data_IF_293601546579
#
_entry.id   IF_293601546579
#
_cell.length_a   1.000
_cell.length_b   1.000
_cell.length_c   1.000
_cell.angle_alpha   90.00
_cell.angle_beta   90.00
_cell.angle_gamma   90.00
#
_symmetry.space_group_name_H-M   'P 1'
#
loop_
_entity.id
_entity.type
_entity.pdbx_description
1 polymer ?
#
# COMPACT_ATOMS: atom_id res chain seq x y z
N UNK A 1 -9.22 -47.97 -28.61
CA UNK A 1 -10.53 -47.03 -28.69
C UNK A 1 -11.20 -46.08 -28.32
N UNK A 2 -11.09 -44.85 -29.42
CA UNK A 2 -11.52 -43.75 -29.22
C UNK A 2 -13.18 -43.69 -28.34
N UNK A 3 -13.58 -42.89 -27.54
CA UNK A 3 -14.84 -43.00 -27.08
C UNK A 3 -15.13 -41.61 -27.48
N UNK A 4 -15.35 -41.18 -28.69
CA UNK A 4 -16.48 -39.83 -29.75
C UNK A 4 -16.48 -39.15 -28.38
N UNK A 5 -16.63 -37.85 -28.27
CA UNK A 5 -17.41 -36.38 -27.91
C UNK A 5 -18.12 -36.41 -28.95
N UNK A 6 -19.46 -36.55 -28.83
CA UNK A 6 -20.17 -36.23 -30.04
C UNK A 6 -20.89 -34.89 -28.96
N UNK A 7 -20.89 -33.99 -29.29
CA UNK A 7 -21.24 -32.69 -29.17
C UNK A 7 -21.92 -31.84 -30.33
N UNK A 8 -23.21 -32.53 -30.57
CA UNK A 8 -24.01 -31.68 -31.44
C UNK A 8 -24.33 -30.44 -31.17
N UNK A 9 -23.73 -29.13 -31.48
CA UNK A 9 -24.68 -28.05 -31.09
C UNK A 9 -25.97 -28.32 -31.74
N UNK A 10 -27.13 -27.44 -30.79
CA UNK A 10 -28.42 -27.71 -32.20
C UNK A 10 -28.08 -26.05 -32.54
N UNK A 11 -28.29 -25.61 -33.98
CA UNK A 11 -28.36 -24.49 -34.48
C UNK A 11 -29.65 -24.45 -34.80
N UNK A 12 -30.74 -23.95 -33.69
CA UNK A 12 -31.50 -23.09 -33.70
C UNK A 12 -32.15 -23.39 -32.66
N UNK A 13 -32.44 -22.49 -32.12
CA UNK A 13 -33.28 -22.40 -30.83
C UNK A 13 -33.64 -20.67 -30.42
N UNK A 14 -35.31 -19.98 -30.41
CA UNK A 14 -35.41 -19.18 -29.64
C UNK A 14 -34.85 -18.79 -28.59
N UNK A 15 -34.85 -17.28 -28.71
CA UNK A 15 -33.72 -16.22 -27.99
C UNK A 15 -34.37 -16.92 -26.12
N UNK A 16 -35.59 -17.10 -25.91
CA UNK A 16 -35.90 -17.74 -24.76
C UNK A 16 -35.36 -19.39 -24.49
N UNK A 17 -35.24 -20.20 -25.15
CA UNK A 17 -34.64 -21.17 -25.34
C UNK A 17 -33.19 -21.06 -25.12
N UNK A 18 -32.25 -20.36 -26.01
CA UNK A 18 -31.10 -20.09 -25.57
C UNK A 18 -30.84 -19.45 -24.02
N UNK A 19 -31.90 -18.96 -23.43
CA UNK A 19 -31.76 -17.99 -22.23
C UNK A 19 -31.95 -19.26 -20.88
N UNK A 20 -32.83 -20.20 -21.23
CA UNK A 20 -33.43 -21.34 -20.46
C UNK A 20 -31.96 -22.35 -20.13
N UNK A 21 -31.63 -22.58 -21.48
CA UNK A 21 -30.37 -23.35 -21.12
C UNK A 21 -29.07 -22.69 -20.89
N UNK A 22 -28.31 -21.39 -21.27
CA UNK A 22 -27.66 -20.75 -20.04
C UNK A 22 -27.65 -20.67 -18.92
N UNK A 23 -28.98 -20.11 -18.24
CA UNK A 23 -29.48 -20.10 -16.86
C UNK A 23 -29.42 -21.66 -16.43
N UNK A 24 -29.88 -23.02 -16.47
CA UNK A 24 -29.18 -24.30 -16.48
C UNK A 24 -27.74 -24.62 -16.53
N UNK A 25 -26.66 -24.19 -17.41
CA UNK A 25 -25.24 -24.31 -17.55
C UNK A 25 -25.22 -23.21 -16.21
N UNK A 26 -25.29 -22.07 -15.92
CA UNK A 26 -24.92 -21.08 -14.95
C UNK A 26 -25.25 -21.81 -13.34
N UNK A 27 -26.47 -22.54 -13.88
CA UNK A 27 -26.32 -23.19 -12.17
C UNK A 27 -25.39 -24.14 -12.11
N UNK A 28 -25.46 -24.95 -13.18
CA UNK A 28 -24.46 -26.40 -12.96
C UNK A 28 -23.08 -26.10 -12.56
N UNK A 29 -22.85 -24.57 -13.46
CA UNK A 29 -20.99 -24.38 -12.71
C UNK A 29 -20.58 -23.70 -11.58
N UNK A 30 -22.09 -22.90 -11.25
CA UNK A 30 -21.89 -21.86 -9.73
C UNK A 30 -22.24 -23.70 -9.08
N UNK A 31 -22.81 -24.62 -9.00
CA UNK A 31 -23.33 -25.95 -8.02
C UNK A 31 -21.48 -26.22 -8.22
N UNK A 32 -20.56 -26.68 -9.69
CA UNK A 32 -19.46 -27.51 -9.27
C UNK A 32 -18.35 -26.61 -8.67
N UNK A 33 -18.54 -24.97 -9.01
CA UNK A 33 -17.31 -24.57 -9.15
C UNK A 33 -17.94 -23.10 -7.88
N UNK A 34 -18.63 -23.06 -7.04
CA UNK A 34 -18.68 -22.02 -6.51
C UNK A 34 -19.90 -20.57 -6.94
N UNK A 35 -20.62 -20.30 -5.72
CA UNK A 35 -21.31 -18.68 -6.31
C UNK A 35 -20.14 -18.23 -7.08
N UNK A 36 -20.98 -17.30 -8.01
CA UNK A 36 -19.78 -16.52 -8.75
C UNK A 36 -19.21 -16.99 -10.02
N UNK A 37 -19.20 -18.09 -10.25
CA UNK A 37 -18.19 -18.77 -11.15
C UNK A 37 -18.58 -17.94 -12.20
N UNK A 38 -19.90 -17.75 -12.73
CA UNK A 38 -20.19 -17.12 -14.09
C UNK A 38 -21.24 -16.12 -14.04
N UNK A 39 -20.78 -14.95 -13.78
CA UNK A 39 -21.73 -13.85 -13.83
C UNK A 39 -21.99 -13.11 -15.27
N UNK A 40 -23.04 -12.22 -15.05
CA UNK A 40 -22.78 -11.14 -16.15
C UNK A 40 -22.42 -10.06 -16.05
N UNK A 41 -21.46 -9.50 -16.48
CA UNK A 41 -20.26 -8.24 -16.53
C UNK A 41 -21.16 -7.30 -16.32
N UNK A 42 -21.98 -6.41 -16.86
CA UNK A 42 -22.87 -5.34 -16.30
C UNK A 42 -23.87 -5.66 -15.19
N UNK A 43 -24.14 -6.30 -14.49
CA UNK A 43 -25.26 -5.93 -13.76
C UNK A 43 -24.58 -5.87 -12.07
N UNK A 44 -23.32 -5.66 -11.87
CA UNK A 44 -22.48 -5.71 -10.89
C UNK A 44 -21.57 -4.97 -10.32
N UNK A 45 -20.58 -4.93 -11.79
CA UNK A 45 -18.98 -3.85 -11.69
C UNK A 45 -19.67 -3.35 -12.34
N UNK A 46 -20.60 -2.83 -13.11
CA UNK A 46 -20.80 -1.14 -13.61
C UNK A 46 -21.19 0.30 -12.07
N UNK A 47 -21.41 -0.43 -11.54
CA UNK A 47 -21.85 0.67 -10.14
C UNK A 47 -21.05 0.39 -8.94
N UNK A 48 -19.78 -0.48 -8.99
CA UNK A 48 -18.99 -0.33 -7.71
C UNK A 48 -17.44 0.02 -8.98
N UNK A 49 -17.30 1.21 -8.58
CA UNK A 49 -16.00 1.82 -9.07
C UNK A 49 -14.51 0.91 -8.87
N UNK A 50 -13.14 0.43 -9.17
CA UNK A 50 -12.39 0.10 -8.82
C UNK A 50 -11.66 0.29 -7.21
N UNK A 51 -12.24 -0.38 -6.39
CA UNK A 51 -11.39 -0.25 -5.54
C UNK A 51 -9.69 0.02 -5.14
N UNK A 52 -9.08 1.35 -4.75
CA UNK A 52 -7.62 1.56 -4.69
C UNK A 52 -7.20 1.46 -3.39
N UNK A 53 -6.35 1.83 -2.91
CA UNK A 53 -4.89 2.22 -2.59
C UNK A 53 -4.33 3.90 -2.74
N UNK A 54 -4.72 4.53 -2.45
CA UNK A 54 -4.20 5.94 -3.07
C UNK A 54 -2.82 6.01 -2.85
N UNK A 55 -1.82 6.70 -3.86
CA UNK A 55 -0.34 6.71 -4.28
C UNK A 55 0.23 7.31 -3.12
N UNK A 56 -0.61 8.23 -1.99
CA UNK A 56 0.10 9.53 -1.10
C UNK A 56 0.53 10.62 -2.23
N UNK A 57 0.19 10.29 -3.45
CA UNK A 57 0.56 11.71 -4.54
C UNK A 57 -0.84 11.80 -5.58
N UNK A 58 -1.34 12.90 -5.30
CA UNK A 58 -2.61 12.89 -5.82
C UNK A 58 -2.46 13.19 -7.80
N UNK A 59 -1.56 13.82 -7.95
CA UNK A 59 -0.85 13.75 -9.21
C UNK A 59 -0.58 12.56 -9.87
N UNK A 60 0.27 11.56 -9.20
CA UNK A 60 0.17 10.06 -9.76
C UNK A 60 -1.52 8.90 -9.82
N UNK A 61 -2.07 9.83 -8.76
CA UNK A 61 -3.46 8.82 -8.27
C UNK A 61 -4.45 9.51 -9.64
N UNK A 62 -3.92 11.12 -10.53
CA UNK A 62 -4.49 11.38 -11.64
C UNK A 62 -3.49 10.57 -12.59
N UNK A 63 -2.32 10.41 -13.12
CA UNK A 63 -1.73 9.52 -14.02
C UNK A 63 -2.33 8.26 -14.12
N UNK A 64 -2.59 7.32 -12.93
CA UNK A 64 -3.55 5.90 -12.58
C UNK A 64 -4.77 6.33 -13.26
N UNK A 65 -5.37 7.23 -13.12
CA UNK A 65 -6.87 7.39 -13.80
C UNK A 65 -7.83 6.61 -13.32
N UNK A 66 -7.64 6.24 -12.02
CA UNK A 66 -8.49 5.17 -10.70
C UNK A 66 -8.63 5.72 -9.92
N UNK A 67 -7.43 7.21 -9.31
CA UNK A 67 -7.35 7.38 -7.67
C UNK A 67 -6.45 6.76 -7.19
N UNK A 68 -5.94 5.62 -7.58
CA UNK A 68 -4.38 4.92 -6.75
C UNK A 68 -4.19 3.76 -7.37
N UNK A 69 -3.47 2.54 -7.01
CA UNK A 69 -3.35 1.31 -6.56
C UNK A 69 -4.48 0.09 -7.05
N UNK A 70 -5.11 -0.41 -7.60
CA UNK A 70 -5.84 -1.07 -8.05
C UNK A 70 -5.56 -2.44 -7.06
N UNK A 71 -6.38 -2.22 -5.73
CA UNK A 71 -6.65 -3.83 -5.30
C UNK A 71 -6.95 -4.74 -5.51
N UNK A 72 -6.42 -6.03 -4.85
CA UNK A 72 -6.59 -7.78 -5.78
C UNK A 72 -5.86 -7.81 -7.20
N UNK A 73 -4.78 -7.18 -7.18
CA UNK A 73 -4.04 -6.61 -8.71
C UNK A 73 -2.04 -6.79 -8.31
N UNK A 74 -1.65 -7.01 -9.27
CA UNK A 74 0.04 -6.75 -9.42
C UNK A 74 0.06 -5.62 -10.15
N UNK A 75 1.27 -5.53 -9.59
CA UNK A 75 1.73 -4.01 -9.77
C UNK A 75 3.24 -4.04 -10.06
N UNK A 76 4.19 -3.73 -11.03
CA UNK A 76 5.32 -3.71 -11.30
C UNK A 76 5.71 -1.85 -11.22
N UNK A 77 6.64 -1.93 -10.01
CA UNK A 77 7.82 -0.25 -9.87
C UNK A 77 8.97 -0.61 -10.51
N UNK A 78 9.35 -0.20 -10.96
CA UNK A 78 10.78 0.02 -12.18
C UNK A 78 11.38 0.60 -12.67
N UNK A 79 12.76 0.73 -12.48
CA UNK A 79 14.09 2.12 -13.41
C UNK A 79 15.12 1.97 -12.44
N UNK A 80 15.84 2.83 -12.77
CA UNK A 80 17.32 2.97 -12.95
C UNK A 80 17.75 3.01 -10.70
N UNK A 81 19.00 2.43 -10.27
CA UNK A 81 19.07 2.98 -8.97
C UNK A 81 19.00 4.05 -9.04
N UNK A 82 18.13 4.36 -7.35
CA UNK A 82 18.36 5.69 -6.59
C UNK A 82 16.99 7.07 -7.15
N UNK A 83 15.89 5.95 -7.96
CA UNK A 83 14.83 6.66 -9.08
C UNK A 83 13.73 7.32 -7.76
N UNK A 84 13.46 6.32 -6.73
CA UNK A 84 12.51 6.73 -5.75
C UNK A 84 11.82 5.51 -5.66
N UNK A 85 12.16 4.21 -6.48
CA UNK A 85 10.78 3.02 -6.32
C UNK A 85 10.86 2.56 -4.80
N UNK A 86 11.73 2.31 -3.87
CA UNK A 86 11.46 1.80 -2.90
C UNK A 86 10.34 3.09 -1.94
N UNK A 87 10.50 4.22 -2.52
CA UNK A 87 9.93 5.68 -1.73
C UNK A 87 8.54 5.43 -2.02
N UNK A 88 8.26 5.36 -3.04
CA UNK A 88 6.86 4.92 -3.92
C UNK A 88 5.89 4.09 -3.26
N UNK A 89 6.45 2.72 -3.44
CA UNK A 89 6.24 1.66 -2.73
C UNK A 89 6.17 1.80 -0.53
N UNK A 90 6.75 2.40 -0.39
CA UNK A 90 6.92 2.83 1.21
C UNK A 90 5.54 3.33 1.24
N UNK A 91 5.10 4.66 0.38
CA UNK A 91 4.64 5.75 0.40
C UNK A 91 2.98 5.07 -0.06
N UNK A 92 2.90 3.66 -0.89
CA UNK A 92 1.61 2.79 -0.94
C UNK A 92 1.40 2.05 0.64
N UNK A 93 2.46 1.37 1.18
CA UNK A 93 2.37 1.04 2.08
C UNK A 93 2.01 2.40 3.43
N UNK A 94 2.14 2.81 3.60
CA UNK A 94 1.86 4.11 4.82
C UNK A 94 0.60 4.25 4.18
N UNK A 95 -0.08 4.86 2.50
CA UNK A 95 -1.00 5.03 2.77
C UNK A 95 -2.32 4.03 3.03
N UNK A 96 -2.05 2.36 3.15
CA UNK A 96 -2.59 1.47 3.33
C UNK A 96 -2.50 1.25 4.94
N UNK A 97 -1.87 1.29 5.31
CA UNK A 97 -1.73 1.57 7.06
C UNK A 97 -2.87 2.57 7.51
N UNK A 98 -2.25 3.87 7.16
CA UNK A 98 -3.13 4.90 7.41
C UNK A 98 -4.82 4.84 7.69
N UNK A 99 -5.43 3.73 6.49
CA UNK A 99 -6.77 3.20 6.24
C UNK A 99 -7.31 1.92 7.07
N UNK A 100 -5.96 1.75 7.89
CA UNK A 100 -6.66 0.19 8.93
C UNK A 100 -6.20 -1.18 8.20
N UNK A 101 -5.41 -0.74 7.32
CA UNK A 101 -4.80 -2.00 6.57
C UNK A 101 -4.04 -2.58 6.92
N UNK A 102 -3.69 -3.95 6.50
CA UNK A 102 -2.29 -4.92 6.90
C UNK A 102 -1.36 -4.74 5.60
N UNK A 103 -0.25 -4.64 6.07
CA UNK A 103 0.92 -4.43 5.01
C UNK A 103 1.63 -4.99 5.14
N UNK A 104 2.92 -5.72 4.47
CA UNK A 104 3.92 -6.30 4.64
C UNK A 104 4.56 -6.18 3.49
N UNK A 105 6.50 -5.70 3.95
CA UNK A 105 7.25 -6.01 2.89
C UNK A 105 7.77 -6.97 3.13
N UNK A 106 8.61 -7.36 1.37
CA UNK A 106 10.14 -8.83 1.47
C UNK A 106 10.41 -7.79 0.93
N UNK A 107 11.83 -7.87 1.57
CA UNK A 107 13.05 -6.90 1.66
C UNK A 107 14.32 -8.51 1.34
N UNK A 108 13.88 -8.35 -0.20
CA UNK A 108 15.01 -9.65 -0.41
C UNK A 108 16.41 -9.08 -0.83
N UNK A 109 16.35 -7.30 -0.87
CA UNK A 109 17.40 -6.10 -0.83
C UNK A 109 18.34 -6.38 0.66
N UNK A 110 17.81 -6.42 1.61
CA UNK A 110 18.10 -6.44 3.20
C UNK A 110 18.42 -4.62 3.20
N UNK A 111 18.03 -4.04 2.41
CA UNK A 111 18.09 -2.54 2.24
C UNK A 111 17.22 -1.49 2.85
N UNK A 112 16.00 -2.53 3.45
CA UNK A 112 14.75 -1.48 4.68
C UNK A 112 15.68 -0.82 5.28
N UNK A 113 15.70 1.15 5.39
CA UNK A 113 15.33 1.53 6.45
C UNK A 113 14.65 1.83 7.48
N UNK A 114 14.30 1.56 8.52
CA UNK A 114 12.96 1.57 9.41
C UNK A 114 12.64 2.99 9.36
N UNK A 115 13.92 4.11 9.39
CA UNK A 115 13.70 5.08 10.37
C UNK A 115 13.29 5.99 9.30
N UNK A 116 14.15 5.42 7.94
CA UNK A 116 13.19 6.57 6.60
C UNK A 116 11.67 6.09 6.55
N UNK A 117 11.28 4.69 6.39
CA UNK A 117 10.40 4.20 6.39
C UNK A 117 9.09 4.83 7.57
N UNK A 118 9.60 5.24 8.61
CA UNK A 118 8.76 5.76 9.75
C UNK A 118 8.78 7.49 9.07
N UNK A 119 9.55 8.03 8.38
CA UNK A 119 9.84 9.52 8.05
C UNK A 119 8.47 9.73 7.09
N UNK A 120 8.10 8.18 6.27
CA UNK A 120 7.86 8.47 4.87
C UNK A 120 6.37 8.28 5.46
N UNK A 121 5.92 8.09 6.79
CA UNK A 121 4.62 7.45 7.50
C UNK A 121 3.98 6.43 7.69
N UNK A 122 5.33 5.27 7.18
CA UNK A 122 4.91 3.88 7.46
C UNK A 122 4.88 3.67 9.15
N UNK A 123 3.78 2.70 9.52
CA UNK A 123 4.06 2.36 10.82
C UNK A 123 5.05 1.33 11.13
N UNK A 124 5.83 1.42 11.67
CA UNK A 124 6.79 0.52 11.68
C UNK A 124 6.64 -0.45 12.44
N UNK A 125 5.35 -0.44 13.80
CA UNK A 125 5.55 -1.32 14.46
C UNK A 125 4.32 -2.41 13.69
N UNK A 126 3.74 -2.12 13.20
CA UNK A 126 2.43 -2.67 12.65
C UNK A 126 3.05 -3.46 11.35
N UNK A 127 4.35 -3.06 10.51
CA UNK A 127 4.74 -3.42 9.45
C UNK A 127 5.19 -4.74 9.55
N UNK A 128 4.89 -5.79 8.93
CA UNK A 128 5.20 -7.02 8.69
C UNK A 128 6.30 -6.77 7.54
N UNK A 129 7.78 -7.59 8.19
CA UNK A 129 8.44 -7.83 7.53
C UNK A 129 9.08 -8.82 7.22
N UNK A 130 9.58 -9.27 6.00
CA UNK A 130 10.11 -11.06 5.91
C UNK A 130 11.85 -10.32 5.05
N UNK A 131 12.58 -10.76 5.30
CA UNK A 131 14.03 -10.90 4.61
C UNK A 131 14.57 -12.47 4.34
N UNK A 132 14.02 -12.44 3.11
CA UNK A 132 14.20 -14.25 2.29
C UNK A 132 15.57 -14.34 2.42
N UNK A 133 15.87 -15.85 2.90
CA UNK A 133 17.23 -16.51 2.09
C UNK A 133 16.91 -16.45 0.64
N UNK A 134 15.84 -17.02 0.19
CA UNK A 134 15.94 -17.59 -1.60
C UNK A 134 14.72 -16.83 -2.38
N UNK A 135 14.65 -16.50 -3.43
CA UNK A 135 13.28 -16.33 -4.33
C UNK A 135 12.43 -17.13 -4.10
N UNK A 136 12.45 -18.38 -3.98
CA UNK A 136 11.35 -19.50 -3.49
C UNK A 136 10.89 -19.01 -2.29
N UNK A 137 11.87 -18.80 -1.21
CA UNK A 137 11.05 -18.51 -0.16
C UNK A 137 10.33 -17.22 0.25
N UNK A 138 10.96 -16.09 -0.81
CA UNK A 138 10.04 -15.01 -0.89
C UNK A 138 8.99 -15.53 -1.40
N UNK A 139 8.76 -15.56 -2.36
CA UNK A 139 7.19 -16.02 -3.23
C UNK A 139 6.21 -16.69 -2.92
N UNK A 140 6.84 -18.11 -1.76
CA UNK A 140 5.86 -18.84 -1.21
C UNK A 140 5.30 -18.16 0.37
N UNK A 141 6.09 -17.33 1.02
CA UNK A 141 5.96 -16.43 2.17
C UNK A 141 4.64 -15.31 1.52
N UNK A 142 5.01 -14.31 0.18
CA UNK A 142 4.23 -13.54 -0.34
C UNK A 142 2.92 -14.29 -0.76
N UNK A 143 2.79 -15.90 -1.12
CA UNK A 143 1.63 -16.78 -1.57
C UNK A 143 0.94 -17.06 -0.09
N UNK A 144 1.49 -17.40 0.89
CA UNK A 144 0.69 -17.37 1.97
C UNK A 144 0.20 -16.13 2.35
N UNK A 145 1.00 -14.86 2.71
CA UNK A 145 0.59 -14.14 3.04
C UNK A 145 -0.86 -13.20 2.03
N UNK A 146 -0.93 -14.15 0.95
CA UNK A 146 -2.20 -13.64 0.09
C UNK A 146 -3.31 -14.13 0.36
N UNK A 147 -2.90 -15.54 0.85
CA UNK A 147 -3.76 -16.68 0.84
C UNK A 147 -4.63 -16.65 2.23
N UNK A 148 -3.88 -15.76 3.22
CA UNK A 148 -4.56 -15.77 4.55
C UNK A 148 -5.35 -14.68 4.47
N UNK A 149 -5.86 -14.03 3.78
CA UNK A 149 -6.48 -12.96 3.43
C UNK A 149 -6.81 -11.86 3.93
N UNK A 150 -5.93 -11.48 5.00
CA UNK A 150 -5.69 -10.44 5.93
C UNK A 150 -4.35 -9.35 5.41
N UNK A 151 -3.92 -9.52 4.64
CA UNK A 151 -3.24 -8.59 4.28
C UNK A 151 -3.68 -7.87 2.70
N UNK A 152 -3.45 -6.42 2.95
CA UNK A 152 -3.99 -5.74 2.01
C UNK A 152 -2.65 -5.33 1.06
N UNK A 153 -1.95 -5.12 1.43
CA UNK A 153 -0.37 -4.86 0.83
C UNK A 153 0.81 -5.64 0.92
N UNK A 154 1.32 -5.98 -0.22
CA UNK A 154 2.95 -6.84 -0.03
C UNK A 154 3.53 -5.85 -1.15
N UNK A 155 4.92 -5.37 -0.68
CA UNK A 155 5.81 -5.19 -1.49
C UNK A 155 6.82 -6.20 -1.25
N UNK A 156 7.20 -6.57 -2.82
CA UNK A 156 8.51 -7.35 -2.66
C UNK A 156 9.93 -6.27 -3.51
N UNK A 157 10.80 -6.14 -2.54
CA UNK A 157 11.98 -5.46 -2.73
C UNK A 157 13.18 -6.29 -2.94
N UNK A 158 13.47 -7.00 -4.38
CA UNK A 158 12.91 -6.53 -5.07
C UNK A 158 13.49 -7.99 -6.06
N UNK A 159 12.40 -8.00 -7.27
CA UNK A 159 12.50 -8.83 -8.27
C UNK A 159 13.95 -9.84 -8.73
N UNK A 160 14.83 -8.49 -8.69
CA UNK A 160 16.35 -8.72 -8.87
C UNK A 160 16.91 -9.44 -7.66
N UNK A 161 16.60 -9.37 -6.82
CA UNK A 161 17.04 -9.99 -5.87
C UNK A 161 16.40 -11.40 -5.03
N UNK A 162 15.37 -11.93 -5.79
CA UNK A 162 15.07 -13.06 -5.99
C UNK A 162 16.09 -13.83 -6.31
N UNK A 163 17.17 -14.72 -5.77
CA UNK A 163 18.16 -15.39 -6.26
C UNK A 163 17.44 -17.07 -5.86
N UNK A 164 17.46 -17.63 -6.72
CA UNK A 164 16.62 -19.18 -6.87
C UNK A 164 17.92 -19.91 -6.30
N UNK A 165 17.39 -20.76 -5.30
CA UNK A 165 17.96 -21.50 -4.25
C UNK A 165 19.19 -22.17 -4.63
N UNK A 166 19.22 -22.81 -5.75
CA UNK A 166 20.22 -23.43 -6.76
C UNK A 166 20.81 -22.75 -7.61
N UNK A 167 20.95 -21.26 -7.26
CA UNK A 167 21.80 -20.37 -7.60
C UNK A 167 22.79 -20.06 -6.39
N UNK A 168 22.31 -20.22 -5.25
CA UNK A 168 22.60 -19.67 -4.21
C UNK A 168 23.78 -20.72 -3.54
N UNK A 169 23.25 -22.16 -3.95
CA UNK A 169 24.04 -23.05 -3.58
C UNK A 169 25.18 -23.34 -4.62
N UNK A 170 24.94 -23.23 -5.92
CA UNK A 170 26.08 -23.46 -7.00
C UNK A 170 27.16 -22.74 -6.61
N UNK A 171 28.29 -23.20 -7.66
CA UNK A 171 29.88 -22.27 -7.74
C UNK A 171 29.88 -20.83 -8.03
N UNK A 172 29.97 -19.93 -8.05
CA UNK A 172 30.60 -18.71 -8.70
C UNK A 172 31.27 -18.93 -9.84
N UNK A 173 30.28 -18.99 -11.21
CA UNK A 173 30.26 -19.30 -12.60
C UNK A 173 29.55 -20.28 -12.94
N UNK A 174 28.31 -20.42 -12.29
CA UNK A 174 28.18 -21.72 -12.80
C UNK A 174 27.15 -21.31 -13.79
N UNK A 175 26.53 -21.92 -14.70
CA UNK A 175 25.42 -21.20 -15.49
C UNK A 175 23.85 -21.84 -15.38
N UNK A 176 23.45 -21.42 -14.86
CA UNK A 176 22.05 -20.79 -13.88
C UNK A 176 21.55 -20.07 -15.00
N UNK A 177 20.71 -20.71 -16.45
CA UNK A 177 20.25 -19.91 -17.60
C UNK A 177 18.82 -20.01 -17.32
N UNK A 178 18.66 -18.68 -16.81
CA UNK A 178 17.11 -18.81 -16.56
C UNK A 178 16.05 -18.40 -15.76
N UNK A 179 16.71 -19.51 -14.40
CA UNK A 179 15.88 -20.17 -13.48
C UNK A 179 14.95 -18.98 -12.62
N UNK A 180 15.94 -17.87 -12.49
CA UNK A 180 14.63 -16.80 -12.16
C UNK A 180 13.32 -16.12 -13.23
N UNK A 181 13.75 -16.20 -14.15
CA UNK A 181 12.92 -16.11 -14.83
C UNK A 181 11.56 -17.17 -15.16
N UNK A 182 11.83 -18.58 -14.79
CA UNK A 182 10.93 -19.63 -14.39
C UNK A 182 10.27 -20.01 -13.65
N UNK A 183 10.59 -19.62 -12.05
CA UNK A 183 10.23 -18.90 -10.94
C UNK A 183 9.42 -17.99 -10.81
N UNK A 184 9.72 -17.08 -11.56
CA UNK A 184 8.55 -16.04 -11.36
C UNK A 184 7.55 -16.20 -12.37
N UNK A 185 7.77 -17.07 -13.89
CA UNK A 185 5.93 -17.66 -14.05
C UNK A 185 5.33 -18.52 -13.35
N UNK A 186 5.97 -19.54 -12.78
CA UNK A 186 5.48 -20.39 -11.86
C UNK A 186 5.02 -19.78 -10.69
N UNK A 187 5.61 -18.56 -9.91
CA UNK A 187 4.58 -18.14 -8.78
C UNK A 187 3.74 -16.89 -8.87
N UNK A 188 4.03 -16.52 -10.32
CA UNK A 188 3.09 -15.14 -10.57
C UNK A 188 0.97 -16.32 -11.15
N UNK A 189 1.73 -17.47 -11.58
CA UNK A 189 0.53 -18.09 -11.95
C UNK A 189 -0.32 -19.16 -11.17
N UNK A 190 0.79 -18.74 -9.78
CA UNK A 190 -0.37 -19.27 -8.68
C UNK A 190 -1.37 -18.22 -7.73
N UNK A 191 -0.41 -17.12 -7.88
CA UNK A 191 -0.58 -15.96 -7.23
C UNK A 191 -1.86 -15.07 -7.83
N UNK A 192 -1.49 -14.79 -9.23
CA UNK A 192 -3.17 -14.05 -9.95
C UNK A 192 -3.94 -14.31 -9.52
N UNK A 193 -4.63 -15.43 -9.30
CA UNK A 193 -6.10 -15.94 -8.89
C UNK A 193 -6.17 -15.58 -7.61
N UNK A 194 -5.49 -16.01 -6.57
CA UNK A 194 -5.74 -15.72 -5.34
C UNK A 194 -5.47 -14.33 -5.00
N UNK A 195 -5.02 -13.35 -5.56
CA UNK A 195 -4.47 -11.91 -5.14
C UNK A 195 -6.23 -11.63 -5.76
N UNK A 196 -6.48 -11.75 -6.70
CA UNK A 196 -8.24 -11.15 -7.47
C UNK A 196 -8.96 -11.50 -5.86
N UNK A 197 -8.82 -12.31 -5.52
CA UNK A 197 -10.08 -13.30 -4.39
C UNK A 197 -9.52 -12.35 -2.92
N UNK A 198 -8.64 -11.93 -2.69
CA UNK A 198 -8.04 -11.68 -1.48
C UNK A 198 -7.86 -10.35 -0.97
N UNK A 199 -8.38 -9.70 -2.33
CA UNK A 199 -8.05 -8.13 -2.56
C UNK A 199 -6.50 -7.32 -2.29
N UNK A 200 -5.11 -8.15 -1.76
CA UNK A 200 -4.00 -7.93 -1.49
C UNK A 200 -3.99 -7.32 -3.03
N UNK A 201 -3.01 -5.88 -3.04
CA UNK A 201 -2.43 -5.04 -3.69
C UNK A 201 -1.08 -5.76 -3.29
N UNK A 202 -0.31 -6.68 -4.47
CA UNK A 202 0.88 -6.91 -4.52
C UNK A 202 1.63 -5.98 -5.61
N UNK A 203 3.27 -5.65 -5.08
CA UNK A 203 3.43 -4.69 -5.55
C UNK A 203 4.96 -5.29 -5.68
N UNK A 204 5.76 -5.32 -6.98
CA UNK A 204 6.96 -5.87 -7.36
C UNK A 204 7.78 -4.51 -7.99
N UNK A 205 9.00 -4.20 -6.74
CA UNK A 205 9.85 -3.53 -6.98
C UNK A 205 11.13 -3.87 -7.93
N UNK A 206 11.41 -3.56 -8.93
CA UNK A 206 12.40 -3.85 -10.04
C UNK A 206 13.68 -3.23 -10.53
N UNK A 207 14.65 -3.49 -11.12
CA UNK A 207 15.63 -2.79 -11.69
C UNK A 207 15.79 -2.98 -12.91
N UNK A 208 16.07 -1.90 -13.94
CA UNK A 208 16.94 -1.82 -15.31
C UNK A 208 17.98 -2.04 -15.42
N UNK A 209 18.33 -3.56 -16.37
CA UNK A 209 19.39 -4.15 -16.68
C UNK A 209 19.65 -3.95 -18.66
N UNK A 210 20.21 -4.03 -19.28
CA UNK A 210 20.51 -3.54 -20.48
C UNK A 210 20.31 -4.84 -20.95
N UNK A 211 19.60 -5.46 -22.32
CA UNK A 211 19.70 -6.87 -23.34
C UNK A 211 21.09 -6.25 -24.30
N UNK A 212 22.29 -7.09 -24.35
CA UNK A 212 23.34 -7.40 -24.94
C UNK A 212 22.78 -7.97 -26.56
N UNK A 213 23.20 -6.85 -27.16
CA UNK A 213 22.78 -7.41 -28.96
C UNK A 213 21.62 -6.75 -29.43
N UNK A 214 21.06 -5.69 -29.36
CA UNK A 214 20.02 -5.02 -29.10
C UNK A 214 21.04 -3.81 -30.06
N UNK A 215 20.91 -3.48 -31.52
CA UNK A 215 21.88 -2.89 -32.31
C UNK A 215 20.34 -1.67 -32.23
N UNK A 216 19.53 -1.91 -32.30
CA UNK A 216 18.13 -1.02 -32.51
C UNK A 216 17.34 -0.74 -31.56
N UNK A 217 16.18 0.06 -31.16
CA UNK A 217 15.67 0.20 -30.37
C UNK A 217 15.95 0.58 -28.81
N UNK A 218 14.98 0.39 -28.27
CA UNK A 218 15.53 0.60 -26.24
C UNK A 218 15.76 -1.18 -25.89
N UNK A 219 17.59 -0.97 -25.31
CA UNK A 219 17.95 -2.33 -25.27
C UNK A 219 17.42 -2.54 -23.52
N UNK A 220 16.88 -1.32 -23.10
CA UNK A 220 16.40 -1.83 -21.47
C UNK A 220 15.48 -2.72 -21.34
N UNK A 221 15.36 -3.66 -20.29
CA UNK A 221 14.52 -4.92 -19.83
C UNK A 221 14.88 -4.70 -18.37
N UNK A 222 13.34 -5.35 -17.87
CA UNK A 222 13.42 -6.04 -16.17
C UNK A 222 13.92 -7.00 -16.25
N UNK A 223 14.62 -7.85 -14.82
CA UNK A 223 14.78 -8.85 -14.19
C UNK A 223 13.58 -9.85 -13.94
N UNK A 224 13.64 -11.07 -13.95
CA UNK A 224 12.39 -12.32 -13.84
C UNK A 224 12.07 -11.91 -15.14
N UNK A 225 12.31 -11.90 -16.57
CA UNK A 225 11.89 -12.43 -17.40
C UNK A 225 10.67 -11.78 -17.45
N UNK A 226 9.55 -12.05 -18.44
CA UNK A 226 8.05 -11.34 -19.60
C UNK A 226 6.99 -11.83 -18.34
N UNK A 227 6.91 -12.65 -17.61
CA UNK A 227 6.07 -13.01 -17.12
C UNK A 227 5.61 -11.95 -16.11
N UNK A 228 6.24 -11.32 -15.32
CA UNK A 228 5.83 -9.87 -14.73
C UNK A 228 5.08 -9.24 -15.88
N UNK A 229 5.59 -8.60 -16.51
CA UNK A 229 5.36 -8.03 -17.52
C UNK A 229 4.10 -8.19 -18.15
N UNK A 230 3.61 -9.66 -17.82
CA UNK A 230 2.17 -9.76 -18.79
C UNK A 230 1.31 -9.54 -17.96
N UNK A 231 1.80 -10.33 -16.30
CA UNK A 231 0.95 -10.36 -15.32
C UNK A 231 0.43 -8.98 -14.54
N UNK A 232 1.14 -7.97 -14.40
CA UNK A 232 0.98 -6.99 -14.21
C UNK A 232 0.03 -6.42 -14.34
N UNK A 233 -1.07 -5.45 -13.87
CA UNK A 233 -1.84 -4.68 -14.31
C UNK A 233 -1.84 -3.72 -14.78
N UNK A 234 -1.09 -2.74 -13.54
CA UNK A 234 -0.18 -1.52 -13.95
C UNK A 234 1.18 -1.71 -13.53
N UNK A 235 1.88 -0.82 -15.08
CA UNK A 235 3.34 -0.76 -14.74
C UNK A 235 4.22 0.98 -15.13
N UNK A 236 5.02 0.95 -13.88
CA UNK A 236 5.26 2.29 -13.76
C UNK A 236 6.35 2.15 -13.71
N UNK A 237 6.96 3.09 -14.52
CA UNK A 237 8.38 3.06 -14.93
C UNK A 237 8.72 4.62 -14.04
N UNK A 238 9.97 4.52 -13.37
CA UNK A 238 10.31 5.86 -11.96
C UNK A 238 11.77 6.24 -12.83
N UNK A 239 12.21 7.46 -13.25
CA UNK A 239 13.37 8.14 -13.48
C UNK A 239 13.46 9.59 -12.43
N UNK A 240 15.00 9.47 -11.93
CA UNK A 240 15.31 10.58 -11.76
C UNK A 240 15.56 11.79 -13.00
N UNK A 241 14.91 13.12 -12.88
CA UNK A 241 15.33 13.65 -13.70
C UNK A 241 16.14 14.75 -13.19
N UNK A 242 16.50 15.06 -12.17
CA UNK A 242 17.55 16.34 -11.82
C UNK A 242 17.50 16.39 -10.63
N UNK A 243 18.80 16.38 -9.97
CA UNK A 243 18.70 16.52 -8.13
C UNK A 243 18.08 17.81 -8.06
N UNK A 244 17.33 17.89 -6.70
CA UNK A 244 17.22 19.71 -5.73
C UNK A 244 18.47 19.91 -5.30
N UNK A 245 19.53 21.12 -5.94
CA UNK A 245 20.05 21.49 -4.59
C UNK A 245 19.93 23.46 -5.16
N UNK A 246 20.75 24.07 -4.32
CA UNK A 246 20.68 25.89 -4.44
C UNK A 246 21.86 25.47 -4.32
N UNK A 247 22.80 26.04 -5.67
CA UNK A 247 24.30 26.44 -6.33
C UNK A 247 25.24 25.17 -5.81
N UNK A 248 25.98 25.73 -4.39
CA UNK A 248 27.25 24.58 -3.85
C UNK A 248 26.44 24.05 -2.38
N UNK A 249 24.98 23.90 -2.52
CA UNK A 249 24.22 23.56 -1.00
C UNK A 249 23.95 22.35 -1.51
N UNK A 250 23.65 21.70 0.11
CA UNK A 250 23.26 20.19 -0.22
C UNK A 250 22.19 19.97 -0.68
N UNK A 251 22.70 18.94 -1.70
CA UNK A 251 21.12 18.60 -2.67
C UNK A 251 19.61 17.89 -1.33
N UNK A 252 18.48 18.42 -1.56
CA UNK A 252 17.78 18.64 -0.48
C UNK A 252 16.30 17.23 -1.20
N UNK A 253 16.32 17.27 -2.19
CA UNK A 253 15.70 15.99 -2.82
C UNK A 253 16.25 15.76 -4.43
N UNK A 254 15.27 15.01 -4.70
CA UNK A 254 15.16 14.85 -6.36
C UNK A 254 13.73 14.75 -7.07
N UNK A 255 14.02 15.58 -8.65
CA UNK A 255 12.92 15.63 -9.57
C UNK A 255 12.40 14.17 -10.32
N UNK A 256 11.31 13.73 -10.10
CA UNK A 256 11.44 12.28 -10.54
C UNK A 256 10.63 12.17 -11.16
N UNK A 257 10.34 11.85 -13.08
CA UNK A 257 9.52 11.43 -13.62
C UNK A 257 8.98 10.21 -13.32
N UNK A 258 7.51 9.80 -13.27
CA UNK A 258 6.89 8.55 -13.27
C UNK A 258 6.07 8.40 -14.03
N UNK A 259 6.36 7.26 -14.95
CA UNK A 259 5.73 7.31 -16.38
C UNK A 259 4.88 5.73 -16.49
N UNK A 260 3.43 5.68 -16.70
CA UNK A 260 2.85 4.56 -16.78
C UNK A 260 2.89 3.50 -17.91
N UNK A 261 3.72 2.96 -17.76
CA UNK A 261 3.71 1.49 -19.29
C UNK A 261 3.38 0.78 -19.75
N UNK A 262 2.53 0.50 -18.02
CA UNK A 262 1.29 -0.18 -18.62
C UNK A 262 -0.03 -0.39 -17.46
N UNK A 263 -1.31 -0.51 -18.38
CA UNK A 263 -2.46 -0.20 -17.61
C UNK A 263 -3.77 -0.65 -17.97
N UNK A 264 -3.98 -1.91 -17.22
CA UNK A 264 -5.08 -2.39 -17.76
C UNK A 264 -6.08 -1.75 -17.17
N UNK A 265 -6.64 -0.91 -16.19
CA UNK A 265 -7.92 0.03 -15.64
C UNK A 265 -7.95 1.34 -16.19
N UNK A 266 -6.99 1.55 -16.42
CA UNK A 266 -7.51 3.43 -17.44
C UNK A 266 -6.35 3.59 -18.16
N UNK A 267 -6.60 4.55 -18.95
CA UNK A 267 -5.49 4.25 -20.74
C UNK A 267 -4.30 4.55 -19.49
N UNK A 268 -3.65 3.99 -20.60
CA UNK A 268 -1.99 4.07 -20.39
C UNK A 268 -1.23 4.90 -20.75
N UNK A 269 0.17 5.31 -20.61
CA UNK A 269 1.09 6.06 -21.35
C UNK A 269 1.01 7.63 -20.50
N UNK A 270 0.01 8.06 -19.39
CA UNK A 270 0.31 9.07 -19.24
C UNK A 270 1.36 8.97 -17.57
N UNK A 271 2.30 10.25 -18.00
CA UNK A 271 3.70 11.08 -17.03
C UNK A 271 2.95 11.96 -16.05
N UNK A 272 3.15 11.72 -15.01
CA UNK A 272 3.91 12.92 -14.12
C UNK A 272 5.02 13.08 -13.91
N UNK A 273 5.75 14.55 -13.50
CA UNK A 273 6.61 14.89 -12.46
C UNK A 273 6.41 15.15 -11.17
N UNK A 274 7.11 15.07 -10.29
CA UNK A 274 6.85 15.50 -9.35
C UNK A 274 8.27 15.37 -7.84
N UNK A 275 8.28 15.64 -6.89
CA UNK A 275 9.83 15.99 -6.59
C UNK A 275 9.19 15.11 -4.70
N UNK A 276 10.68 14.23 -4.37
CA UNK A 276 10.78 13.62 -3.61
C UNK A 276 12.17 14.06 -3.05
N UNK A 277 11.41 14.63 -1.68
CA UNK A 277 12.39 15.30 -0.65
C UNK A 277 12.85 14.54 -0.06
N UNK A 278 14.52 14.18 0.70
CA UNK A 278 14.99 13.25 1.22
C UNK A 278 14.58 13.63 2.71
N UNK A 279 14.52 12.01 3.19
CA UNK A 279 13.59 12.16 4.47
C UNK A 279 12.37 12.39 4.63
N UNK A 280 11.53 12.84 4.08
CA UNK A 280 10.11 13.16 3.53
C UNK A 280 9.34 12.69 2.69
N UNK A 281 9.84 12.15 1.53
CA UNK A 281 9.10 11.80 0.56
C UNK A 281 8.30 12.89 -0.07
N UNK A 282 7.02 12.15 -0.60
CA UNK A 282 6.10 13.26 -1.27
C UNK A 282 5.43 13.91 -0.38
N UNK A 283 5.63 15.52 -1.00
CA UNK A 283 4.92 16.82 0.25
C UNK A 283 3.41 16.12 -0.71
N UNK A 284 1.91 15.72 0.20
CA UNK A 284 0.81 15.79 -0.41
C UNK A 284 1.05 16.68 -0.46
N UNK A 285 0.87 18.34 0.12
CA UNK A 285 0.51 19.58 0.03
C UNK A 285 1.06 20.33 -1.18
N UNK A 286 1.97 20.35 -1.92
CA UNK A 286 2.38 20.40 -2.79
C UNK A 286 2.30 19.91 -4.11
N UNK A 287 1.40 18.55 -4.11
CA UNK A 287 1.28 18.15 -5.24
C UNK A 287 -0.58 18.26 -5.41
N UNK A 288 -0.88 18.82 -4.14
CA UNK A 288 -2.33 19.48 -3.81
C UNK A 288 -2.15 20.84 -4.50
N UNK A 289 -1.18 21.66 -4.38
CA UNK A 289 -1.17 22.40 -5.06
C UNK A 289 -1.39 22.80 -6.66
N UNK A 290 -0.33 21.79 -7.11
CA UNK A 290 -0.26 21.19 -8.45
C UNK A 290 -0.91 21.17 -9.36
N UNK A 291 -1.77 20.10 -8.78
CA UNK A 291 -2.95 19.56 -8.97
C UNK A 291 -4.48 20.48 -8.74
N UNK A 292 -4.44 21.71 -7.98
CA UNK A 292 -5.21 22.26 -8.01
C UNK A 292 -5.21 23.78 -8.82
N UNK A 293 -4.14 23.99 -9.29
CA UNK A 293 -3.61 25.01 -10.01
C UNK A 293 -3.90 24.17 -11.80
N UNK A 294 -3.36 23.36 -12.14
CA UNK A 294 -3.53 22.23 -13.02
C UNK A 294 -5.38 22.16 -13.57
N UNK A 295 -6.25 22.24 -12.30
CA UNK A 295 -7.47 22.21 -12.44
C UNK A 295 -8.18 23.11 -12.44
N UNK A 296 -8.00 24.45 -12.69
CA UNK A 296 -7.90 25.66 -12.60
C UNK A 296 -8.89 25.93 -11.07
N UNK A 297 -8.75 25.66 -10.25
CA UNK A 297 -9.49 25.62 -8.52
C UNK A 297 -8.34 26.23 -7.86
N UNK A 298 -7.49 27.04 -8.39
CA UNK A 298 -6.39 27.57 -7.50
C UNK A 298 -5.92 28.32 -8.60
N UNK A 299 -6.53 30.09 -8.80
CA UNK A 299 -5.34 30.94 -9.52
C UNK A 299 -4.20 30.99 -9.26
N UNK A 300 -3.76 30.98 -10.45
CA UNK A 300 -2.07 31.18 -10.49
C UNK A 300 -1.83 32.42 -11.36
N UNK A 301 -1.26 33.92 -11.15
CA UNK A 301 -0.98 35.35 -11.43
C UNK A 301 -0.18 35.54 -10.99
N UNK A 302 1.18 35.25 -11.94
CA UNK A 302 2.63 35.75 -11.95
C UNK A 302 3.01 34.65 -11.06
N UNK A 303 3.35 34.85 -10.14
CA UNK A 303 4.09 34.36 -8.73
C UNK A 303 3.13 34.01 -7.69
N UNK A 304 1.68 35.16 -7.40
CA UNK A 304 0.53 34.77 -6.27
C UNK A 304 0.04 33.77 -6.63
N UNK A 305 -0.27 32.97 -5.89
CA UNK A 305 -1.75 31.83 -5.55
C UNK A 305 -2.99 31.99 -4.80
N UNK A 306 -4.07 32.41 -5.53
CA UNK A 306 -5.33 32.73 -5.28
C UNK A 306 -6.32 31.42 -4.88
N UNK A 307 -7.09 31.49 -3.90
CA UNK A 307 -8.15 30.72 -4.13
C UNK A 307 -9.54 31.60 -3.89
N UNK A 308 -10.77 30.94 -4.79
CA UNK A 308 -11.75 32.32 -4.87
C UNK A 308 -11.07 33.49 -4.44
N UNK A 309 -11.44 34.31 -4.14
CA UNK A 309 -11.17 35.76 -3.75
C UNK A 309 -10.18 35.62 -2.53
N UNK A 310 -9.98 34.56 -2.24
CA UNK A 310 -8.76 34.99 -1.18
C UNK A 310 -6.79 34.87 -1.78
N UNK A 311 -6.40 35.37 -1.30
CA UNK A 311 -4.84 35.30 -1.57
C UNK A 311 -4.19 34.37 -0.77
N UNK A 312 -4.24 32.96 -1.54
CA UNK A 312 -3.17 32.52 -0.39
C UNK A 312 -1.64 32.06 -0.22
N UNK A 313 -0.81 33.14 -1.03
CA UNK A 313 0.37 33.42 -1.12
C UNK A 313 1.08 33.27 -2.05
N UNK A 314 2.12 34.43 -2.04
CA UNK A 314 3.41 34.76 -2.66
C UNK A 314 4.52 33.67 -3.17
N UNK A 315 4.59 33.17 -4.33
CA UNK A 315 5.43 31.85 -4.10
C UNK A 315 4.87 30.57 -3.89
N UNK A 316 5.43 29.29 -4.16
CA UNK A 316 4.81 27.57 -4.35
C UNK A 316 5.10 27.62 -3.07
N UNK A 317 6.34 27.71 -2.29
CA UNK A 317 6.75 27.59 -1.04
C UNK A 317 5.72 28.00 0.49
N UNK A 318 5.09 29.52 0.00
CA UNK A 318 4.03 30.22 0.94
C UNK A 318 2.93 29.82 0.94
N UNK A 319 2.32 29.27 -0.39
CA UNK A 319 0.75 28.81 -0.75
C UNK A 319 1.02 27.57 0.02
N UNK A 320 2.19 26.54 -0.08
CA UNK A 320 2.07 25.09 0.46
C UNK A 320 2.21 25.59 2.18
N UNK A 321 2.67 25.96 2.71
CA UNK A 321 2.32 26.51 4.20
C UNK A 321 1.35 26.93 4.32
N UNK A 322 0.60 27.85 3.39
CA UNK A 322 -1.15 27.93 3.83
C UNK A 322 -1.76 27.17 3.86
N UNK A 323 -1.84 25.99 3.04
CA UNK A 323 -2.24 24.52 2.90
C UNK A 323 -2.12 23.79 4.48
N UNK A 324 -1.17 24.01 4.90
CA UNK A 324 -0.85 23.10 5.93
C UNK A 324 -1.41 23.84 7.54
N UNK A 325 -1.46 24.90 7.10
CA UNK A 325 -2.00 26.18 8.59
C UNK A 325 -3.29 25.95 8.64
N UNK A 326 -4.16 25.68 7.34
CA UNK A 326 -5.38 25.39 7.29
C UNK A 326 -5.81 24.19 6.63
N UNK A 327 -6.41 23.43 7.16
CA UNK A 327 -6.49 21.93 6.75
C UNK A 327 -8.03 21.90 6.22
N UNK A 328 -8.69 22.66 6.88
CA UNK A 328 -10.70 22.72 6.62
C UNK A 328 -10.69 23.12 5.02
N UNK A 329 -9.18 24.20 4.48
CA UNK A 329 -9.41 24.96 3.43
C UNK A 329 -9.02 23.80 2.27
N UNK A 330 -7.91 23.00 3.12
CA UNK A 330 -6.97 22.06 2.63
C UNK A 330 -8.07 20.75 1.72
N UNK A 331 -8.59 20.32 2.65
CA UNK A 331 -10.03 19.73 2.47
C UNK A 331 -10.66 20.12 1.59
N UNK A 332 -11.36 21.42 1.37
CA UNK A 332 -11.99 21.44 0.63
C UNK A 332 -11.89 21.48 -1.07
N UNK A 333 -10.70 22.08 -0.90
CA UNK A 333 -9.97 22.23 -2.40
C UNK A 333 -9.40 20.66 -2.75
N UNK A 334 -9.40 19.80 -2.15
CA UNK A 334 -9.07 18.26 -2.11
C UNK A 334 -9.90 17.38 -2.73
N UNK A 335 -11.12 18.10 -1.86
CA UNK A 335 -12.72 17.33 -2.51
C UNK A 335 -13.02 18.38 -3.74
N UNK A 336 -12.93 19.14 -4.24
CA UNK A 336 -13.17 19.88 -5.40
C UNK A 336 -11.99 19.16 -6.62
N UNK A 337 -10.65 18.84 -6.43
CA UNK A 337 -10.17 18.47 -7.18
C UNK A 337 -10.47 16.79 -7.55
N UNK A 338 -10.70 16.13 -6.36
CA UNK A 338 -10.70 15.19 -6.51
C UNK A 338 -11.93 14.43 -7.54
N UNK A 339 -13.26 15.57 -7.22
CA UNK A 339 -14.59 15.32 -7.80
C UNK A 339 -14.34 15.70 -9.02
N UNK A 340 -13.71 16.42 -9.73
CA UNK A 340 -13.25 17.31 -11.50
C UNK A 340 -12.25 15.57 -11.39
N UNK A 341 -11.27 15.00 -10.95
CA UNK A 341 -10.30 13.98 -11.18
C UNK A 341 -11.10 12.81 -11.57
N UNK A 342 -12.05 12.37 -10.78
CA UNK A 342 -12.48 10.86 -10.04
C UNK A 342 -14.07 11.21 -9.81
N UNK A 343 -14.83 12.02 -10.85
CA UNK A 343 -16.59 11.79 -10.71
C UNK A 343 -17.05 10.90 -10.05
N UNK A 344 -16.66 9.51 -10.16
CA UNK A 344 -17.62 8.54 -10.10
C UNK A 344 -16.76 7.41 -9.11
N UNK A 345 -16.49 8.19 -8.27
CA UNK A 345 -15.14 7.32 -7.22
C UNK A 345 -15.89 8.10 -5.85
N UNK A 346 -15.90 7.37 -4.45
CA UNK A 346 -15.57 7.75 -3.26
C UNK A 346 -14.64 8.40 -3.11
N UNK A 347 -15.11 10.11 -2.38
CA UNK A 347 -14.19 10.85 -2.09
C UNK A 347 -13.06 9.65 -1.30
N UNK A 348 -11.66 10.08 -1.37
CA UNK A 348 -11.05 9.50 -0.51
C UNK A 348 -9.75 10.95 -0.07
N UNK A 349 -9.88 11.09 0.94
CA UNK A 349 -8.63 11.91 1.19
C UNK A 349 -7.10 11.81 1.75
N UNK A 350 -6.15 12.22 1.06
CA UNK A 350 -5.19 12.38 1.05
C UNK A 350 -4.54 12.55 2.32
N UNK A 351 -5.35 13.54 3.88
CA UNK A 351 -4.50 14.17 4.94
C UNK A 351 -5.11 13.35 6.09
N UNK A 352 -5.74 12.14 6.12
CA UNK A 352 -6.43 11.55 6.82
C UNK A 352 -5.26 10.98 8.10
N UNK A 353 -5.77 11.38 9.11
CA UNK A 353 -4.79 11.39 10.29
C UNK A 353 -4.64 9.58 10.38
N UNK A 354 -3.31 9.42 10.90
CA UNK A 354 -3.23 7.43 11.13
C UNK A 354 -3.79 7.49 12.28
N UNK A 355 -4.63 6.25 11.61
CA UNK A 355 -5.42 4.82 13.41
C UNK A 355 -4.25 5.24 14.00
N UNK A 356 -4.36 5.49 15.52
CA UNK A 356 -3.24 4.35 16.52
C UNK A 356 -3.50 2.79 15.98
N UNK A 357 -2.13 2.59 16.18
CA UNK A 357 -2.29 1.11 16.34
C UNK A 357 -2.80 -0.28 16.70
N UNK A 358 -3.14 -0.99 15.68
CA UNK A 358 -4.21 -2.16 16.63
C UNK A 358 -3.42 -3.02 17.49
N UNK A 359 -3.11 -2.48 18.68
CA UNK A 359 -2.35 -3.34 19.79
C UNK A 359 -3.30 -4.73 19.97
N UNK A 360 -2.85 -5.67 19.63
CA UNK A 360 -3.00 -6.82 19.46
C UNK A 360 -3.42 -7.39 21.29
N UNK A 361 -2.92 -6.74 22.22
CA UNK A 361 -2.99 -6.86 23.84
C UNK A 361 -4.62 -6.15 23.61
N UNK A 362 -5.39 -6.55 23.44
CA UNK A 362 -6.87 -6.21 24.60
C UNK A 362 -7.96 -7.53 24.04
N UNK A 363 -7.39 -8.91 24.89
CA UNK A 363 -8.11 -9.99 25.23
C UNK A 363 -9.50 -9.21 26.43
N UNK A 364 -10.24 -9.43 25.97
CA UNK A 364 -12.05 -8.84 27.01
C UNK A 364 -11.53 -9.07 28.34
N UNK A 365 -10.53 -10.09 28.49
CA UNK A 365 -10.18 -10.98 29.87
C UNK A 365 -10.08 -10.20 30.84
N UNK A 366 -9.24 -9.26 30.91
CA UNK A 366 -8.39 -8.23 32.17
C UNK A 366 -9.35 -6.80 32.22
N UNK A 367 -10.30 -6.56 31.13
CA UNK A 367 -11.07 -5.18 31.90
C UNK A 367 -12.38 -5.99 33.17
N UNK A 368 -12.27 -7.14 33.20
CA UNK A 368 -13.50 -7.51 34.26
C UNK A 368 -12.67 -7.83 35.58
N UNK A 369 -11.33 -8.46 35.61
CA UNK A 369 -10.47 -8.56 36.65
C UNK A 369 -10.39 -6.92 37.28
N UNK A 370 -9.98 -6.24 36.65
CA UNK A 370 -9.68 -4.80 37.51
C UNK A 370 -11.34 -4.27 37.67
N UNK A 371 -12.69 -4.59 36.95
CA UNK A 371 -13.91 -4.11 37.49
C UNK A 371 -14.20 -4.84 39.12
N UNK A 372 -14.10 -6.54 39.16
CA UNK A 372 -14.52 -6.96 40.35
C UNK A 372 -13.57 -6.52 41.78
N UNK A 373 -12.34 -6.28 41.37
CA UNK A 373 -11.59 -5.66 42.52
C UNK A 373 -11.94 -4.03 43.03
N UNK A 374 -12.42 -3.27 42.25
CA UNK A 374 -13.22 -2.21 42.74
C UNK A 374 -14.40 -1.94 43.25
N UNK A 375 -14.97 -3.16 42.99
CA UNK A 375 -16.30 -3.48 43.39
C UNK A 375 -16.32 -4.35 44.88
N UNK A 376 -14.71 -4.64 44.98
CA UNK A 376 -14.67 -5.38 46.91
C UNK A 376 -14.81 -4.49 47.77
N UNK A 377 -14.10 -3.24 47.24
CA UNK A 377 -13.84 -2.24 48.23
C UNK A 377 -14.31 -1.19 48.90
N UNK A 378 -15.91 -1.17 48.34
CA UNK A 378 -16.80 -0.37 48.46
C UNK A 378 -17.96 -0.79 49.55
N UNK A 379 -17.88 -2.08 49.70
CA UNK A 379 -18.83 -3.03 50.19
C UNK A 379 -18.61 -3.56 52.01
N UNK A 380 -18.10 -2.19 52.52
CA UNK A 380 -18.01 -2.50 54.04
C UNK A 380 -18.18 -0.96 54.55
N UNK A 381 -19.34 -0.73 55.32
CA UNK A 381 -19.28 0.79 55.84
C UNK A 381 -20.98 1.12 56.13
N UNK A 382 -21.22 0.21 57.19
CA UNK A 382 -22.77 0.33 57.63
C UNK A 382 -23.27 -0.45 58.70
N UNK A 383 -23.00 -0.50 59.99
CA UNK A 383 -24.21 -0.33 60.86
C UNK A 383 -23.85 -0.87 62.04
N UNK A 384 -23.89 -0.12 63.44
CA UNK A 384 -24.34 0.30 64.66
C UNK A 384 -22.19 -0.04 65.59
N UNK A 385 -22.62 0.28 66.82
CA UNK A 385 -23.34 1.36 67.74
C UNK A 385 -22.05 2.12 68.66
N UNK A 386 -22.51 2.96 68.96
CA UNK A 386 -22.10 4.14 69.99
C UNK A 386 -21.89 3.07 71.63
N UNK A 387 -20.81 3.43 71.96
CA UNK A 387 -20.24 3.49 73.39
C UNK A 387 -18.60 4.17 73.63
N UNK A 388 -18.71 4.62 74.78
CA UNK A 388 -18.13 6.08 75.26
C UNK A 388 -16.59 4.97 76.03
N UNK A 389 -15.90 5.85 76.17
CA UNK A 389 -14.83 6.11 77.30
C UNK A 389 -13.63 4.92 77.42
N UNK A 390 -12.65 5.06 77.31
CA UNK A 390 -11.77 5.79 78.23
C UNK A 390 -10.24 5.78 78.59
N UNK A 391 -8.91 6.81 78.46
CA UNK A 391 -8.00 6.71 79.24
C UNK A 391 -6.81 5.87 78.94
N UNK A 392 -5.58 6.27 78.95
CA UNK A 392 -4.36 5.58 79.32
C UNK A 392 -3.83 4.84 78.69
N UNK A 393 -2.58 4.95 78.49
CA UNK A 393 -1.14 5.57 78.84
C UNK A 393 0.33 5.02 78.75
N UNK A 394 0.88 5.17 78.01
CA UNK A 394 2.98 4.44 78.01
C UNK A 394 2.92 3.56 77.43
N UNK A 395 3.63 2.91 76.77
CA UNK A 395 5.10 3.31 77.32
C UNK A 395 5.91 2.95 76.11
N UNK A 396 6.80 3.50 75.63
CA UNK A 396 8.71 2.77 75.36
C UNK A 396 8.55 1.87 74.20
N UNK A 397 9.76 2.47 73.84
CA UNK A 397 11.11 1.68 73.10
C UNK A 397 11.38 2.32 71.50
N UNK A 398 12.32 3.26 71.09
CA UNK A 398 13.37 3.17 71.59
C UNK A 398 14.22 1.38 70.05
N UNK A 399 14.75 1.37 69.53
CA UNK A 399 16.03 2.13 69.05
C UNK A 399 16.30 2.20 67.30
N UNK A 400 17.71 3.14 67.19
CA UNK A 400 18.00 3.40 66.29
C UNK A 400 18.46 2.67 64.97
N UNK A 401 19.05 2.91 63.93
CA UNK A 401 20.24 3.26 62.91
C UNK A 401 19.91 2.59 61.41
N UNK A 402 20.05 3.67 60.15
CA UNK A 402 21.37 4.37 60.43
C UNK A 402 22.44 3.80 59.22
N UNK A 403 21.94 4.42 57.91
CA UNK A 403 23.14 4.00 57.03
C UNK A 403 23.66 2.91 56.07
N UNK A 404 23.97 2.53 55.03
CA UNK A 404 24.47 3.58 53.93
C UNK A 404 24.42 2.31 52.86
N UNK A 405 24.08 3.14 51.34
CA UNK A 405 24.77 3.67 49.93
C UNK A 405 25.34 2.52 49.34
N UNK A 406 25.45 2.63 48.24
CA UNK A 406 26.53 2.06 47.33
C UNK A 406 26.21 0.44 46.93
N UNK A 407 25.53 0.33 45.41
CA UNK A 407 26.23 0.79 44.16
C UNK A 407 24.77 1.08 42.78
#
# INVERSE_FOLDING_TARGET
MSKALKGDVPVSSSFEEKMKALEAARLQIEKQFGQGSLMKLGKDDAVQGVEVIPTGNILLDEALGIGGYPRGRIIEIFGPESSGKTTLALHAVAEAQKRGGIAAFIDAEHALDPQYAKDLGVSVGDLWISQPDTGEQALEIAESLVRSGAVDIIVVDSVAALTPQAEIQGDMGDAHVGLIARLMSQALRKLTSIINKSKCTLIFINQLRMKIGIMFGNPETTTGGIALKFYSSVRIEVRKVETLSRGDEEAWGNKVRIRIVKNKMAPPFRKVETEILFGKGFSAFSCLLDAAVKQEIIEKKGAWYAYREEKIGQGRDNAVGFLQQNMDITLEIERAVRAKLFPKQAFISSFQEQRPALSLEASPAESDAKALRRSASRGAGASSSRVQEGSAANDHFQDESTTAKLL
#
